data_IF_584504912103
#
_entry.id   IF_584504912103
#
_cell.length_a   1.000
_cell.length_b   1.000
_cell.length_c   1.000
_cell.angle_alpha   90.00
_cell.angle_beta   90.00
_cell.angle_gamma   90.00
#
_symmetry.space_group_name_H-M   'P 1'
#
loop_
_entity.id
_entity.type
_entity.pdbx_description
1 polymer ?
#
# COMPACT_ATOMS: atom_id res chain seq x y z
N UNK A 1 -0.96 38.66 3.70
CA UNK A 1 -0.55 38.06 2.12
C UNK A 1 -1.63 36.83 2.11
N UNK A 2 -2.65 37.03 1.96
CA UNK A 2 -3.14 35.60 1.71
C UNK A 2 -2.97 34.95 0.51
N UNK A 3 -2.03 33.84 0.33
CA UNK A 3 -1.97 32.84 -1.06
C UNK A 3 -3.86 32.45 -0.94
N UNK A 4 -4.17 32.24 -2.08
CA UNK A 4 -5.89 31.39 -2.27
C UNK A 4 -5.96 30.63 -2.15
N UNK A 5 -6.95 30.05 -1.87
CA UNK A 5 -7.41 28.41 -1.14
C UNK A 5 -7.33 27.65 -2.34
N UNK A 6 -6.62 27.93 -3.62
CA UNK A 6 -6.71 26.64 -5.01
C UNK A 6 -4.95 26.32 -4.44
N UNK A 7 -4.14 26.40 -4.17
CA UNK A 7 -2.92 25.65 -3.66
C UNK A 7 -3.64 24.29 -3.12
N UNK A 8 -4.47 24.67 -2.30
CA UNK A 8 -4.62 22.80 -1.29
C UNK A 8 -5.47 21.82 -2.26
N UNK A 9 -5.52 22.41 -3.44
CA UNK A 9 -6.60 21.43 -4.15
C UNK A 9 -5.38 20.50 -5.77
N UNK A 10 -4.60 21.79 -5.79
CA UNK A 10 -3.60 21.10 -6.79
C UNK A 10 -2.53 20.22 -6.32
N UNK A 11 -2.37 19.26 -5.16
CA UNK A 11 -1.63 18.19 -5.08
C UNK A 11 -2.01 17.05 -4.30
N UNK A 12 -3.50 16.59 -5.46
CA UNK A 12 -4.19 15.45 -5.40
C UNK A 12 -4.34 14.54 -6.56
N UNK A 13 -3.26 14.84 -7.15
CA UNK A 13 -3.65 13.61 -8.72
C UNK A 13 -2.35 13.07 -9.19
N UNK A 14 -1.79 12.53 -7.81
CA UNK A 14 -0.42 11.24 -8.60
C UNK A 14 -0.90 10.14 -7.42
N UNK A 15 -1.55 9.30 -7.30
CA UNK A 15 -1.81 7.72 -7.33
C UNK A 15 -1.74 6.79 -8.11
N UNK A 16 -0.73 6.74 -8.20
CA UNK A 16 -0.23 5.15 -9.14
C UNK A 16 -0.27 4.16 -8.41
N UNK A 17 -1.45 2.97 -8.65
CA UNK A 17 -1.68 1.88 -8.15
C UNK A 17 -1.42 0.74 -9.60
N UNK A 18 -0.39 -0.07 -8.89
CA UNK A 18 0.23 -1.30 -9.04
C UNK A 18 -0.44 -2.65 -8.46
N UNK A 19 -1.15 -3.63 -9.07
CA UNK A 19 -1.75 -4.73 -9.15
C UNK A 19 -0.91 -6.04 -9.43
N UNK A 20 -0.14 -6.40 -8.78
CA UNK A 20 0.47 -7.75 -9.22
C UNK A 20 -0.26 -9.11 -8.80
N UNK A 21 -0.48 -9.74 -9.51
CA UNK A 21 -0.64 -11.61 -9.57
C UNK A 21 -0.11 -12.69 -10.01
N UNK A 22 0.40 -13.26 -8.91
CA UNK A 22 0.92 -14.70 -9.82
C UNK A 22 -0.10 -15.81 -9.79
N UNK A 23 0.04 -16.07 -11.74
CA UNK A 23 -0.96 -17.65 -12.10
C UNK A 23 -0.13 -18.88 -11.40
N UNK A 24 1.19 -18.71 -10.46
CA UNK A 24 1.40 -19.98 -10.06
C UNK A 24 1.49 -19.67 -8.40
N UNK A 25 1.09 -18.84 -7.86
CA UNK A 25 0.39 -18.58 -6.83
C UNK A 25 -0.84 -17.59 -6.40
N UNK A 26 -2.16 -18.73 -7.05
CA UNK A 26 -3.09 -18.58 -6.43
C UNK A 26 -3.81 -17.97 -5.28
N UNK A 27 -2.91 -18.01 -4.39
CA UNK A 27 -3.25 -16.89 -2.92
C UNK A 27 -2.35 -15.91 -2.23
N UNK A 28 -1.53 -15.54 -3.17
CA UNK A 28 -0.92 -14.26 -2.79
C UNK A 28 -0.86 -13.21 -3.93
N UNK A 29 -1.04 -11.89 -3.37
CA UNK A 29 -1.12 -10.85 -4.73
C UNK A 29 -0.23 -9.56 -3.33
N UNK A 30 -0.54 -8.68 -4.47
CA UNK A 30 0.45 -7.89 -3.76
C UNK A 30 0.22 -6.09 -4.57
N UNK A 31 -0.01 -4.78 -3.50
CA UNK A 31 -0.74 -3.87 -4.42
C UNK A 31 0.34 -2.70 -3.89
N UNK A 32 0.73 -1.87 -4.79
CA UNK A 32 1.68 -0.63 -4.50
C UNK A 32 1.03 0.64 -4.92
N UNK A 33 0.61 1.76 -4.02
CA UNK A 33 0.41 2.97 -4.22
C UNK A 33 1.19 3.82 -3.87
N UNK A 34 1.61 4.81 -4.83
CA UNK A 34 2.67 5.61 -4.75
C UNK A 34 2.13 7.14 -4.44
N UNK A 35 2.22 7.69 -3.35
CA UNK A 35 1.24 9.16 -3.06
C UNK A 35 2.46 10.21 -2.66
N UNK A 36 2.56 11.11 -3.44
CA UNK A 36 3.17 12.62 -2.86
C UNK A 36 5.03 11.49 -2.18
N UNK A 37 5.60 11.23 -3.74
CA UNK A 37 6.57 10.42 -3.41
C UNK A 37 7.31 9.50 -2.44
N UNK A 38 5.85 9.45 -1.79
CA UNK A 38 5.66 8.04 -0.39
C UNK A 38 4.89 6.67 -1.18
N UNK A 39 5.90 5.43 -1.30
CA UNK A 39 5.22 4.15 -1.75
C UNK A 39 4.68 3.26 -0.51
N UNK A 40 3.57 3.04 -0.65
CA UNK A 40 3.11 2.07 0.38
C UNK A 40 2.79 1.09 -0.23
N UNK A 41 2.76 -0.16 -0.23
CA UNK A 41 2.49 -1.67 -0.15
C UNK A 41 1.42 -2.83 0.47
N UNK A 42 1.10 -3.14 -0.19
CA UNK A 42 0.35 -4.16 0.83
C UNK A 42 0.45 -5.70 0.07
N UNK A 43 0.72 -6.56 0.61
CA UNK A 43 0.70 -8.08 0.35
C UNK A 43 -0.54 -8.58 0.64
N UNK A 44 -1.27 -9.02 -0.09
CA UNK A 44 -2.13 -10.17 0.75
C UNK A 44 -1.80 -11.70 0.91
N UNK A 45 -2.36 -12.29 2.13
CA UNK A 45 -1.83 -13.74 2.18
C UNK A 45 -3.65 -14.17 3.02
N UNK A 46 -3.87 -15.24 2.15
CA UNK A 46 -4.73 -15.87 2.91
C UNK A 46 -4.42 -17.03 4.06
N UNK A 47 -3.43 -16.79 4.42
CA UNK A 47 -3.48 -18.02 4.94
C UNK A 47 -2.33 -17.02 6.28
N UNK A 48 -2.74 -17.61 7.72
CA UNK A 48 -2.35 -17.33 8.63
C UNK A 48 -1.33 -17.91 9.45
N UNK A 49 -1.03 -18.89 9.19
CA UNK A 49 -0.28 -19.94 9.66
C UNK A 49 0.90 -19.90 9.32
N UNK A 50 1.65 -18.57 8.70
CA UNK A 50 3.11 -17.89 8.49
C UNK A 50 3.48 -16.76 9.37
N UNK A 51 4.10 -16.26 9.87
CA UNK A 51 4.59 -14.80 9.90
C UNK A 51 5.26 -14.40 8.80
N UNK A 52 4.72 -13.21 7.85
CA UNK A 52 5.19 -12.85 7.20
C UNK A 52 6.02 -11.72 7.31
N UNK A 53 7.00 -11.84 6.36
CA UNK A 53 8.39 -10.24 6.36
C UNK A 53 7.87 -9.78 5.10
N UNK A 54 8.42 -8.48 5.16
CA UNK A 54 8.55 -7.53 4.29
C UNK A 54 9.73 -8.50 3.51
N UNK A 55 9.52 -8.68 2.04
CA UNK A 55 11.10 -9.14 1.02
C UNK A 55 12.04 -8.21 0.97
N UNK A 56 13.34 -9.11 1.43
CA UNK A 56 14.46 -8.08 1.61
C UNK A 56 14.78 -7.45 0.54
N UNK A 57 14.40 -7.65 -0.62
CA UNK A 57 14.74 -7.41 -1.97
C UNK A 57 13.68 -5.55 -2.27
N UNK A 58 12.64 -6.04 -1.71
CA UNK A 58 11.84 -4.65 -1.59
C UNK A 58 12.24 -3.53 -0.27
N UNK A 59 12.45 -4.32 0.81
CA UNK A 59 13.42 -3.45 1.75
C UNK A 59 14.28 -2.56 1.27
N UNK A 60 15.27 -3.38 0.56
CA UNK A 60 16.10 -2.93 -0.06
C UNK A 60 16.37 -1.50 -0.72
N UNK A 61 15.65 -1.72 -1.93
CA UNK A 61 15.21 -0.87 -3.05
C UNK A 61 14.17 0.22 -2.63
N UNK A 62 13.42 0.04 -1.53
CA UNK A 62 12.17 0.99 -0.80
C UNK A 62 12.39 1.37 0.49
N UNK A 63 13.08 1.32 1.36
CA UNK A 63 13.88 1.60 2.64
C UNK A 63 12.59 1.99 3.21
N UNK A 64 12.26 3.00 2.87
CA UNK A 64 11.10 4.55 3.45
C UNK A 64 9.82 3.48 2.90
N UNK A 65 9.27 2.73 2.25
CA UNK A 65 8.59 2.53 2.16
C UNK A 65 7.61 1.66 3.37
N UNK A 66 6.09 1.93 3.60
CA UNK A 66 5.34 1.70 3.99
C UNK A 66 5.03 0.18 3.58
N UNK A 67 4.95 -0.88 4.55
CA UNK A 67 5.11 -2.41 4.18
C UNK A 67 4.25 -2.75 4.78
N UNK A 68 2.64 -3.40 4.29
CA UNK A 68 1.44 -3.84 5.44
C UNK A 68 1.28 -5.39 5.05
N UNK A 69 1.41 -6.87 5.47
CA UNK A 69 0.63 -7.72 5.25
C UNK A 69 -0.87 -7.99 5.33
N UNK A 70 -1.90 -8.20 4.44
CA UNK A 70 -3.14 -8.23 4.63
C UNK A 70 -3.31 -9.91 4.80
N UNK A 71 -4.36 -10.19 5.52
CA UNK A 71 -4.29 -11.26 6.17
C UNK A 71 -6.29 -11.44 6.00
N UNK A 72 -6.75 -12.08 6.44
CA UNK A 72 -8.48 -12.03 6.77
C UNK A 72 -8.65 -11.43 8.50
N UNK A 73 -7.80 -11.71 9.06
CA UNK A 73 -8.01 -10.79 10.87
C UNK A 73 -7.88 -9.56 10.20
N UNK A 74 -7.25 -8.69 9.63
CA UNK A 74 -7.03 -7.46 9.62
C UNK A 74 -7.42 -6.87 8.04
N UNK A 75 -7.79 -7.89 7.62
CA UNK A 75 -8.99 -7.42 5.93
C UNK A 75 -9.52 -5.97 5.75
N UNK A 76 -10.14 -5.81 6.98
CA UNK A 76 -11.08 -4.73 7.81
C UNK A 76 -10.65 -3.33 7.57
N UNK A 77 -9.42 -3.46 8.10
CA UNK A 77 -8.51 -2.42 8.61
C UNK A 77 -8.08 -1.87 7.51
N UNK A 78 -8.00 -2.77 6.13
CA UNK A 78 -7.70 -2.23 4.51
C UNK A 78 -8.64 -1.89 3.84
N UNK A 79 -9.73 -2.41 3.99
CA UNK A 79 -11.34 -1.72 3.17
C UNK A 79 -12.19 -1.02 3.84
N UNK A 80 -12.29 -0.84 5.06
CA UNK A 80 -13.01 0.64 5.75
C UNK A 80 -12.48 1.67 5.84
N UNK A 81 -13.13 2.86 5.53
CA UNK A 81 -12.46 4.12 5.36
C UNK A 81 -11.87 4.36 6.78
N UNK A 82 -10.60 4.42 7.11
CA UNK A 82 -9.98 5.41 7.87
C UNK A 82 -10.27 6.63 8.14
N UNK A 83 -10.04 7.42 9.42
CA UNK A 83 -10.31 8.64 9.63
C UNK A 83 -9.00 9.11 9.23
N UNK A 84 -9.42 10.06 8.31
CA UNK A 84 -8.32 11.12 7.94
C UNK A 84 -6.92 9.83 6.62
N UNK A 85 -7.44 8.99 5.65
CA UNK A 85 -7.45 8.52 4.48
C UNK A 85 -7.69 8.65 3.60
#
# INVERSE_FOLDING_TARGET
>A
MNLPDYAVWMLKLWKNTFACWSRHTLYSGSLIEEEDSNLTAWEFKFSIRKTFKKPSAFASAYPDARFTVITPENVDFFLLPQPGR
#
